data_IF_323714598361
#
_entry.id   IF_323714598361
#
_cell.length_a   1.000
_cell.length_b   1.000
_cell.length_c   1.000
_cell.angle_alpha   90.00
_cell.angle_beta   90.00
_cell.angle_gamma   90.00
#
_symmetry.space_group_name_H-M   'P 1'
#
loop_
_entity.id
_entity.type
_entity.pdbx_description
1 polymer ?
#
# COMPACT_ATOMS: atom_id res chain seq x y z
N UNK A 1 39.75 -66.83 10.84
CA UNK A 1 40.51 -66.38 10.07
C UNK A 1 41.11 -65.71 11.07
N UNK A 2 42.03 -65.12 11.32
CA UNK A 2 43.53 -64.30 11.06
C UNK A 2 42.44 -62.93 10.20
N UNK A 3 42.91 -62.21 10.64
CA UNK A 3 44.05 -60.92 10.70
C UNK A 3 44.35 -60.57 9.50
N UNK A 4 44.90 -58.83 10.06
CA UNK A 4 45.12 -58.13 10.88
C UNK A 4 44.99 -56.57 10.65
N UNK A 5 45.13 -55.95 12.07
CA UNK A 5 45.06 -54.58 12.18
C UNK A 5 46.46 -53.20 12.13
N UNK A 6 46.32 -52.11 12.31
CA UNK A 6 46.99 -51.01 12.71
C UNK A 6 46.58 -49.93 12.36
N UNK A 7 46.57 -48.63 13.12
CA UNK A 7 46.93 -48.20 14.06
C UNK A 7 46.45 -46.70 14.60
N UNK A 8 46.26 -46.29 15.99
CA UNK A 8 46.21 -45.07 16.69
C UNK A 8 47.40 -44.94 17.17
N UNK A 9 48.25 -43.74 17.60
CA UNK A 9 47.54 -42.61 18.62
C UNK A 9 46.97 -41.24 17.77
N UNK A 10 47.17 -40.25 18.64
CA UNK A 10 46.43 -39.75 19.75
C UNK A 10 45.30 -38.76 19.83
N UNK A 11 45.88 -37.77 20.57
CA UNK A 11 46.27 -36.73 22.06
C UNK A 11 45.44 -36.14 22.64
N UNK A 12 45.71 -35.68 24.00
CA UNK A 12 44.36 -34.34 24.84
C UNK A 12 43.31 -34.72 24.92
N UNK A 13 42.21 -34.35 25.90
CA UNK A 13 43.05 -33.67 27.04
C UNK A 13 43.19 -32.24 26.84
N UNK A 14 41.91 -31.22 27.24
CA UNK A 14 40.75 -31.62 28.39
C UNK A 14 39.78 -30.17 28.15
N UNK A 15 39.11 -29.94 29.00
CA UNK A 15 37.61 -29.51 28.95
C UNK A 15 37.97 -27.18 28.21
N UNK A 16 36.45 -27.26 27.95
CA UNK A 16 35.84 -26.09 28.04
C UNK A 16 36.38 -24.58 28.52
N UNK A 17 35.54 -23.10 28.68
CA UNK A 17 34.57 -23.19 27.40
C UNK A 17 34.90 -21.35 27.09
N UNK A 18 33.85 -20.95 26.26
CA UNK A 18 33.78 -19.52 26.15
C UNK A 18 34.55 -18.90 25.54
N UNK A 19 34.71 -18.45 24.15
CA UNK A 19 34.85 -16.89 23.32
C UNK A 19 34.15 -16.09 22.34
N UNK A 20 33.42 -14.97 23.57
CA UNK A 20 33.01 -14.25 22.41
C UNK A 20 33.40 -13.80 21.02
N UNK A 21 32.60 -14.33 20.31
CA UNK A 21 32.99 -13.39 19.17
C UNK A 21 32.26 -12.36 18.71
N UNK A 22 32.77 -10.96 18.66
CA UNK A 22 32.76 -9.55 18.78
C UNK A 22 31.77 -9.82 16.89
N UNK A 23 30.65 -8.57 16.83
CA UNK A 23 30.27 -8.34 15.82
C UNK A 23 31.23 -8.22 14.54
N UNK A 24 31.09 -8.61 13.41
CA UNK A 24 32.11 -8.32 12.07
C UNK A 24 31.32 -6.58 11.75
N UNK A 25 32.09 -6.00 11.93
CA UNK A 25 31.74 -4.34 11.25
C UNK A 25 31.75 -4.27 9.76
N UNK A 26 30.89 -4.94 9.23
CA UNK A 26 31.14 -4.54 7.81
C UNK A 26 30.58 -2.82 6.71
N UNK A 27 31.61 -2.07 7.61
CA UNK A 27 31.15 -0.65 7.57
C UNK A 27 31.82 -0.78 6.03
N UNK A 28 30.86 -0.83 5.05
CA UNK A 28 31.02 -1.00 3.81
C UNK A 28 29.74 -0.15 3.08
N UNK A 29 29.60 1.21 2.70
CA UNK A 29 28.29 1.77 1.80
C UNK A 29 28.31 1.24 0.59
N UNK A 30 27.33 0.40 -0.18
CA UNK A 30 27.04 -0.01 -1.14
C UNK A 30 25.63 1.06 -1.45
N UNK A 31 26.06 2.04 -2.19
CA UNK A 31 24.91 3.68 -2.71
C UNK A 31 24.41 3.27 -3.90
N UNK A 32 23.95 1.42 -4.20
CA UNK A 32 23.69 1.23 -4.57
C UNK A 32 22.03 0.65 -5.17
N UNK A 33 21.19 1.44 -3.96
CA UNK A 33 19.53 1.09 -3.75
C UNK A 33 18.73 0.90 -4.82
N UNK A 34 18.75 2.21 -5.68
CA UNK A 34 18.03 2.35 -7.05
C UNK A 34 17.42 1.15 -7.41
N UNK A 35 17.59 0.06 -7.12
CA UNK A 35 17.55 -1.36 -7.84
C UNK A 35 16.32 -2.12 -8.24
N UNK A 36 15.01 -1.53 -7.45
CA UNK A 36 14.13 -2.14 -7.57
C UNK A 36 13.51 -1.60 -9.31
N UNK A 37 12.34 -2.33 -9.55
CA UNK A 37 11.48 -1.79 -10.84
C UNK A 37 10.28 -1.36 -10.21
N UNK A 38 9.74 -0.65 -10.85
CA UNK A 38 8.53 -0.32 -10.58
C UNK A 38 7.27 -0.45 -11.57
N UNK A 39 6.52 -1.03 -11.20
CA UNK A 39 5.34 -1.53 -11.90
C UNK A 39 3.95 -1.13 -12.16
N UNK A 40 3.42 -0.46 -13.04
CA UNK A 40 2.03 -0.26 -12.86
C UNK A 40 1.32 -0.79 -13.49
N UNK A 41 0.15 -0.72 -12.83
CA UNK A 41 -0.81 -1.48 -13.09
C UNK A 41 -2.15 -0.65 -13.99
N UNK A 42 -2.49 -0.45 -15.62
CA UNK A 42 -3.39 0.49 -15.80
C UNK A 42 -4.26 -0.24 -16.66
N UNK A 43 -5.56 0.11 -16.82
CA UNK A 43 -6.44 -0.59 -17.54
C UNK A 43 -6.85 0.55 -18.54
N UNK A 44 -7.33 -0.29 -20.08
CA UNK A 44 -7.40 0.42 -21.13
C UNK A 44 -8.52 1.32 -20.75
N UNK A 45 -8.38 2.69 -21.84
CA UNK A 45 -10.11 3.20 -22.07
C UNK A 45 -11.15 2.84 -22.88
N UNK A 46 -10.33 1.86 -24.14
CA UNK A 46 -11.33 1.38 -25.04
C UNK A 46 -11.98 0.26 -24.43
N UNK A 47 -11.12 -0.34 -23.65
CA UNK A 47 -11.63 -1.54 -22.99
C UNK A 47 -10.83 -1.78 -21.12
N UNK A 48 -12.20 -1.04 -20.50
CA UNK A 48 -11.62 -1.15 -18.98
C UNK A 48 -11.93 -2.55 -18.32
N UNK A 49 -12.15 -3.29 -18.71
CA UNK A 49 -11.86 -4.92 -18.70
C UNK A 49 -10.09 -5.30 -18.93
N UNK A 50 -9.70 -4.28 -19.99
CA UNK A 50 -8.25 -5.21 -20.37
C UNK A 50 -7.07 -4.42 -19.49
N UNK A 51 -6.85 -4.88 -18.34
CA UNK A 51 -5.44 -4.09 -17.60
C UNK A 51 -4.17 -4.81 -17.58
N UNK A 52 -3.32 -4.02 -18.22
CA UNK A 52 -1.95 -4.51 -18.48
C UNK A 52 -0.58 -3.81 -17.24
N UNK A 53 -0.40 -4.78 -16.97
CA UNK A 53 1.08 -4.49 -15.66
C UNK A 53 2.20 -4.14 -17.10
N UNK A 54 2.75 -3.15 -16.24
CA UNK A 54 3.93 -2.12 -17.48
C UNK A 54 5.04 -2.03 -16.31
N UNK A 55 6.50 -2.38 -16.73
CA UNK A 55 7.85 -2.12 -16.43
C UNK A 55 8.17 -0.63 -16.28
N UNK A 56 9.04 -0.22 -15.39
CA UNK A 56 9.25 1.06 -15.75
C UNK A 56 10.87 0.63 -15.01
N UNK A 57 12.17 0.35 -16.59
CA UNK A 57 13.30 0.34 -16.06
C UNK A 57 13.98 1.17 -15.62
N UNK A 58 14.36 1.39 -14.22
CA UNK A 58 15.13 2.38 -13.57
C UNK A 58 16.42 1.91 -13.41
N UNK A 59 16.97 1.09 -13.88
CA UNK A 59 18.49 0.51 -14.32
C UNK A 59 19.42 1.33 -15.14
N UNK A 60 17.95 1.95 -15.83
CA UNK A 60 18.83 2.91 -17.12
C UNK A 60 19.80 4.42 -16.36
N UNK A 61 19.64 4.41 -15.18
CA UNK A 61 20.10 6.10 -14.67
C UNK A 61 21.56 5.65 -14.70
N UNK A 62 21.57 4.83 -14.27
CA UNK A 62 22.97 4.00 -13.66
C UNK A 62 24.69 4.20 -14.79
N UNK A 63 24.24 5.25 -15.33
CA UNK A 63 25.35 6.03 -16.53
C UNK A 63 25.44 5.57 -17.75
N UNK A 64 24.60 5.30 -18.95
CA UNK A 64 24.03 5.30 -20.02
C UNK A 64 23.33 6.40 -20.47
N UNK A 65 23.49 7.01 -21.64
CA UNK A 65 22.74 8.11 -22.33
C UNK A 65 21.31 7.10 -23.14
N UNK A 66 21.20 6.27 -22.02
CA UNK A 66 19.29 5.47 -22.54
C UNK A 66 18.22 6.05 -21.74
N UNK A 67 17.05 6.35 -22.14
CA UNK A 67 16.23 7.15 -21.03
C UNK A 67 15.37 5.68 -20.41
N UNK A 68 14.77 5.86 -19.45
CA UNK A 68 14.18 4.81 -18.85
C UNK A 68 13.00 5.03 -19.77
N UNK A 69 12.73 3.21 -19.92
CA UNK A 69 12.06 2.90 -21.15
C UNK A 69 10.83 2.49 -19.98
N UNK A 70 9.25 2.40 -20.88
CA UNK A 70 8.17 1.71 -20.21
C UNK A 70 7.49 0.73 -21.30
N UNK A 71 7.52 -0.62 -20.96
CA UNK A 71 6.91 -1.89 -21.63
C UNK A 71 6.63 -2.31 -20.82
N UNK A 72 4.81 -3.26 -21.35
CA UNK A 72 4.45 -4.22 -21.18
C UNK A 72 4.86 -5.05 -20.43
N UNK A 73 4.78 -5.60 -19.66
CA UNK A 73 5.45 -7.52 -19.06
C UNK A 73 4.19 -7.94 -18.99
N UNK A 74 3.00 -7.98 -18.61
CA UNK A 74 2.00 -8.66 -18.62
C UNK A 74 0.52 -7.81 -19.38
N UNK A 75 -0.14 -8.58 -20.02
CA UNK A 75 -1.99 -8.40 -20.47
C UNK A 75 -2.56 -9.28 -18.56
N UNK A 76 -3.50 -8.68 -18.27
CA UNK A 76 -4.22 -9.72 -17.34
C UNK A 76 -5.56 -10.18 -17.52
N UNK A 77 -5.20 -11.12 -18.43
CA UNK A 77 -6.94 -12.32 -18.60
C UNK A 77 -7.65 -12.32 -17.51
N UNK A 78 -9.15 -12.43 -18.07
CA UNK A 78 -10.39 -12.25 -17.02
C UNK A 78 -10.51 -11.27 -15.74
N UNK A 79 -9.48 -10.32 -16.17
CA UNK A 79 -9.80 -9.07 -15.16
C UNK A 79 -11.36 -8.70 -15.39
N UNK A 80 -11.93 -7.55 -14.53
CA UNK A 80 -13.34 -6.69 -15.09
C UNK A 80 -13.14 -5.26 -14.58
N UNK A 81 -14.14 -4.62 -15.29
CA UNK A 81 -14.16 -3.17 -14.91
C UNK A 81 -14.21 -2.49 -13.21
N UNK A 82 -13.17 -2.22 -12.54
CA UNK A 82 -13.07 -2.01 -11.08
C UNK A 82 -12.89 -2.56 -10.64
N UNK A 83 -12.03 -3.15 -10.96
CA UNK A 83 -10.83 -3.92 -10.27
C UNK A 83 -9.77 -2.94 -9.69
N UNK A 84 -9.51 -2.99 -7.95
CA UNK A 84 -8.26 -2.32 -7.51
C UNK A 84 -7.26 -3.24 -7.29
N UNK A 85 -6.05 -2.54 -7.16
CA UNK A 85 -4.97 -3.58 -6.90
C UNK A 85 -3.80 -2.89 -5.92
N UNK A 86 -2.99 -3.72 -5.16
CA UNK A 86 -2.47 -4.16 -4.74
C UNK A 86 -1.11 -5.15 -4.62
N UNK A 87 -0.19 -4.31 -4.10
CA UNK A 87 1.38 -5.33 -4.07
C UNK A 87 1.12 -6.34 -2.20
N UNK A 88 1.17 -7.78 -3.04
CA UNK A 88 1.28 -8.35 -1.60
C UNK A 88 2.47 -9.27 -1.42
N UNK A 89 3.14 -8.92 -0.28
CA UNK A 89 4.23 -9.58 0.30
C UNK A 89 4.13 -10.70 1.34
N UNK A 90 4.80 -11.83 1.02
CA UNK A 90 4.99 -12.89 1.74
C UNK A 90 6.78 -13.10 2.29
N UNK A 91 6.99 -14.32 3.47
CA UNK A 91 8.29 -14.93 3.40
C UNK A 91 8.37 -16.12 1.92
N UNK A 92 7.37 -16.14 1.33
CA UNK A 92 6.81 -16.73 -0.28
C UNK A 92 7.42 -16.04 -1.78
N UNK A 93 7.35 -14.55 -1.44
CA UNK A 93 7.54 -13.92 -2.67
C UNK A 93 6.74 -12.45 -2.54
N UNK A 94 6.55 -12.00 -3.79
CA UNK A 94 6.04 -10.57 -3.84
C UNK A 94 4.89 -10.63 -5.18
N UNK A 95 3.49 -10.46 -5.19
CA UNK A 95 2.99 -10.38 -6.29
C UNK A 95 1.93 -9.22 -6.28
N UNK A 96 1.55 -8.66 -7.27
CA UNK A 96 0.17 -7.75 -7.78
C UNK A 96 -0.61 -8.57 -7.48
N UNK A 97 -1.80 -8.30 -6.91
CA UNK A 97 -3.20 -8.77 -6.44
C UNK A 97 -4.04 -8.14 -6.51
N UNK A 98 -4.89 -8.05 -7.69
CA UNK A 98 -6.35 -7.22 -8.54
C UNK A 98 -7.61 -8.13 -7.80
N UNK A 99 -8.07 -7.26 -7.24
CA UNK A 99 -9.60 -7.85 -6.45
C UNK A 99 -10.67 -7.25 -7.02
N UNK A 100 -11.75 -7.70 -6.93
CA UNK A 100 -13.36 -7.21 -7.19
C UNK A 100 -13.32 -7.19 -9.06
N UNK A 101 -13.92 -5.60 -8.88
CA UNK A 101 -14.41 -5.55 -10.24
C UNK A 101 -15.88 -6.71 -10.21
N UNK A 102 -17.04 -5.95 -11.48
CA UNK A 102 -17.88 -6.60 -12.24
C UNK A 102 -19.22 -7.64 -11.38
N UNK A 103 -18.90 -8.65 -11.50
CA UNK A 103 -19.92 -9.84 -10.98
C UNK A 103 -19.27 -10.78 -10.80
N UNK A 104 -18.22 -11.68 -11.36
CA UNK A 104 -17.25 -12.42 -11.20
C UNK A 104 -16.66 -12.52 -9.91
N UNK A 105 -16.32 -11.40 -9.15
CA UNK A 105 -16.02 -11.28 -7.84
C UNK A 105 -14.57 -11.66 -8.18
N UNK A 106 -13.84 -11.39 -8.80
CA UNK A 106 -12.55 -12.19 -9.43
C UNK A 106 -11.14 -11.45 -8.52
N UNK A 107 -10.40 -12.53 -8.01
CA UNK A 107 -9.01 -12.42 -7.72
C UNK A 107 -7.78 -12.42 -8.58
N UNK A 108 -7.24 -11.81 -9.06
CA UNK A 108 -5.83 -12.33 -9.87
C UNK A 108 -4.37 -11.71 -9.07
N UNK A 109 -3.74 -12.88 -9.62
CA UNK A 109 -2.33 -12.61 -9.24
C UNK A 109 -1.17 -12.71 -9.85
N UNK A 110 -0.37 -11.81 -10.11
CA UNK A 110 0.54 -11.88 -11.00
C UNK A 110 1.63 -11.75 -9.95
N UNK A 111 2.66 -12.86 -10.88
CA UNK A 111 3.92 -12.93 -10.14
C UNK A 111 4.82 -12.15 -11.20
N UNK A 112 5.42 -10.83 -10.61
CA UNK A 112 6.79 -10.00 -11.45
C UNK A 112 7.79 -11.01 -12.10
N UNK A 113 7.79 -11.82 -10.55
CA UNK A 113 9.21 -12.56 -10.76
C UNK A 113 9.39 -14.23 -12.11
N UNK A 114 8.14 -14.51 -12.12
CA UNK A 114 7.99 -15.82 -12.88
C UNK A 114 7.44 -15.23 -14.39
N UNK A 115 6.66 -14.12 -14.42
CA UNK A 115 5.72 -13.03 -15.09
C UNK A 115 4.48 -13.84 -15.40
N UNK A 116 4.38 -14.87 -14.38
CA UNK A 116 2.67 -15.94 -14.62
C UNK A 116 1.78 -14.91 -13.72
N UNK A 117 0.27 -15.02 -14.75
CA UNK A 117 -0.68 -14.76 -14.03
C UNK A 117 -1.92 -15.79 -13.54
N UNK A 118 -2.04 -15.95 -12.59
CA UNK A 118 -2.93 -16.99 -11.80
C UNK A 118 -4.24 -16.74 -11.19
N UNK A 119 -5.33 -17.39 -11.00
CA UNK A 119 -6.48 -17.09 -10.90
C UNK A 119 -6.68 -17.46 -9.23
N UNK A 120 -7.08 -16.48 -8.39
CA UNK A 120 -6.98 -16.65 -7.31
C UNK A 120 -8.64 -16.45 -6.81
N UNK A 121 -8.82 -17.06 -5.50
CA UNK A 121 -10.01 -17.69 -4.95
C UNK A 121 -10.79 -16.20 -5.40
N UNK A 122 -12.62 -16.36 -5.72
CA UNK A 122 -13.56 -15.40 -5.69
C UNK A 122 -13.84 -14.65 -4.12
N UNK A 123 -14.16 -13.36 -3.92
CA UNK A 123 -14.79 -13.15 -2.59
C UNK A 123 -16.31 -13.51 -2.88
N UNK A 124 -16.49 -13.39 -1.10
CA UNK A 124 -17.74 -13.73 -0.94
C UNK A 124 -18.69 -13.19 -1.87
N UNK A 125 -18.52 -12.14 -2.10
CA UNK A 125 -19.67 -10.84 -2.92
C UNK A 125 -18.84 -10.26 -3.91
N UNK A 126 -18.93 -9.82 -5.09
CA UNK A 126 -18.55 -9.01 -5.80
C UNK A 126 -18.79 -7.49 -5.47
N UNK A 127 -17.45 -6.91 -5.69
CA UNK A 127 -17.06 -4.77 -5.23
C UNK A 127 -16.51 -4.65 -5.77
N UNK A 128 -16.97 -3.12 -6.26
CA UNK A 128 -16.43 -2.27 -7.21
C UNK A 128 -15.33 -1.43 -6.88
N UNK A 129 -14.03 -1.03 -7.37
CA UNK A 129 -13.15 -0.28 -6.98
C UNK A 129 -13.14 -0.81 -4.99
N UNK A 130 -12.41 -2.03 -4.73
CA UNK A 130 -12.97 -2.16 -3.19
C UNK A 130 -11.16 -1.65 -2.44
N UNK A 131 -11.07 -0.84 -1.66
CA UNK A 131 -10.25 -1.15 -0.85
C UNK A 131 -9.26 -1.94 -0.40
N UNK A 132 -8.05 -1.61 -1.03
CA UNK A 132 -7.07 -3.08 -0.67
C UNK A 132 -5.98 -2.24 0.28
N UNK A 133 -5.60 -3.34 1.37
CA UNK A 133 -4.65 -3.61 1.58
C UNK A 133 -4.01 -4.39 1.87
N UNK A 134 -2.49 -4.17 1.91
CA UNK A 134 -1.57 -5.40 2.24
C UNK A 134 -0.75 -5.37 3.68
N UNK A 135 -0.62 -6.16 3.85
CA UNK A 135 0.45 -6.12 5.52
C UNK A 135 0.04 -7.91 6.23
N UNK A 136 1.70 -8.33 6.49
CA UNK A 136 1.60 -9.06 7.48
C UNK A 136 1.19 -10.57 6.50
N UNK A 137 1.45 -10.54 5.42
CA UNK A 137 1.37 -11.66 4.36
C UNK A 137 -0.17 -11.61 4.11
N UNK A 138 -1.22 -11.08 4.44
CA UNK A 138 -1.87 -10.71 3.91
C UNK A 138 -2.77 -9.52 3.16
N UNK A 139 -3.91 -9.96 2.41
CA UNK A 139 -4.28 -9.22 1.44
C UNK A 139 -5.48 -9.22 2.29
N UNK A 140 -6.73 -7.99 2.65
CA UNK A 140 -7.34 -7.27 3.24
C UNK A 140 -7.99 -6.50 1.95
N UNK A 141 -9.54 -6.64 1.77
CA UNK A 141 -10.18 -6.15 0.82
C UNK A 141 -11.77 -5.96 1.53
N UNK A 142 -11.74 -4.72 1.63
CA UNK A 142 -13.22 -4.08 1.71
C UNK A 142 -13.65 -2.80 0.82
N UNK A 143 -15.20 -3.30 1.09
CA UNK A 143 -16.19 -2.49 0.24
C UNK A 143 -16.18 -0.69 0.35
N UNK A 144 -15.49 -0.65 -0.79
CA UNK A 144 -15.38 1.13 -0.63
C UNK A 144 -16.55 2.43 -0.55
N UNK A 145 -17.86 1.47 -1.33
CA UNK A 145 -19.25 2.06 -0.89
C UNK A 145 -20.09 0.95 -0.75
N UNK A 146 -20.24 0.75 0.63
CA UNK A 146 -21.00 -0.48 0.97
C UNK A 146 -22.53 -0.24 0.76
N UNK A 147 -23.43 -1.10 0.28
CA UNK A 147 -24.67 -1.11 -0.13
C UNK A 147 -25.45 -2.38 1.12
N UNK A 148 -26.54 -2.38 1.12
CA UNK A 148 -27.61 -3.28 1.83
C UNK A 148 -28.46 -3.53 0.60
N UNK A 149 -27.93 -3.31 -0.79
CA UNK A 149 -28.97 -3.73 -1.80
C UNK A 149 -28.30 -3.82 -2.72
N UNK A 150 -28.46 -5.54 -3.50
CA UNK A 150 -27.46 -6.08 -4.40
C UNK A 150 -27.33 -5.28 -5.43
N UNK A 151 -26.71 -5.71 -7.03
CA UNK A 151 -25.84 -6.91 -6.87
C UNK A 151 -24.43 -6.34 -6.86
N UNK A 152 -23.98 -5.32 -6.30
CA UNK A 152 -22.19 -4.99 -6.25
C UNK A 152 -22.27 -4.79 -4.39
N UNK A 153 -21.22 -5.03 -3.83
CA UNK A 153 -20.84 -3.96 -2.49
C UNK A 153 -21.70 -4.17 -1.54
N UNK A 154 -22.53 -5.42 -1.99
CA UNK A 154 -23.56 -5.92 -0.60
C UNK A 154 -22.02 -6.68 0.44
N UNK A 155 -22.71 -7.36 1.45
CA UNK A 155 -22.25 -8.00 2.64
C UNK A 155 -21.87 -9.38 2.32
N UNK A 156 -20.26 -9.92 2.28
CA UNK A 156 -19.88 -9.41 2.96
C UNK A 156 -19.07 -8.07 3.39
N UNK A 157 -18.89 -7.28 4.00
CA UNK A 157 -18.49 -6.02 3.30
C UNK A 157 -16.57 -5.90 3.71
N UNK A 158 -16.19 -6.81 4.62
CA UNK A 158 -14.73 -6.84 4.75
C UNK A 158 -14.23 -8.38 4.89
N UNK A 159 -12.86 -8.79 3.98
CA UNK A 159 -12.72 -9.85 4.13
C UNK A 159 -11.07 -10.11 3.75
N UNK A 160 -10.31 -11.20 4.09
CA UNK A 160 -9.07 -10.98 4.57
C UNK A 160 -8.82 -12.64 3.23
N UNK A 161 -7.30 -12.48 2.27
CA UNK A 161 -6.89 -13.60 1.75
C UNK A 161 -5.50 -13.68 2.35
N UNK A 162 -4.69 -14.78 3.17
CA UNK A 162 -3.72 -15.04 3.24
C UNK A 162 -2.73 -15.86 2.13
N UNK A 163 -1.52 -15.48 2.06
CA UNK A 163 -0.42 -16.00 1.00
C UNK A 163 0.56 -16.17 1.79
N UNK A 164 0.62 -16.37 3.23
CA UNK A 164 1.41 -16.89 4.58
C UNK A 164 1.71 -18.46 3.92
N UNK A 165 1.22 -19.53 2.86
CA UNK A 165 1.21 -20.37 2.93
C UNK A 165 1.68 -20.71 1.06
N UNK A 166 2.08 -19.47 0.27
CA UNK A 166 2.36 -19.23 -1.18
C UNK A 166 1.06 -18.79 -1.63
N UNK A 167 1.03 -18.85 -3.10
CA UNK A 167 0.22 -18.13 -4.17
C UNK A 167 -1.30 -18.85 -3.60
N UNK A 168 -2.31 -18.54 -3.09
CA UNK A 168 -3.53 -18.36 -3.24
C UNK A 168 -4.07 -19.11 -4.29
N UNK A 169 -4.02 -19.98 -5.04
CA UNK A 169 -5.07 -20.35 -6.25
C UNK A 169 -4.61 -22.01 -5.99
N UNK A 170 -5.78 -22.44 -6.84
CA UNK A 170 -6.12 -24.09 -7.33
C UNK A 170 -5.17 -24.11 -7.87
N UNK A 171 -4.28 -23.63 -8.94
CA UNK A 171 -3.75 -23.76 -10.09
C UNK A 171 -1.57 -24.21 -9.31
N UNK A 172 -1.53 -23.63 -8.06
CA UNK A 172 -0.88 -24.21 -7.06
C UNK A 172 -0.89 -25.12 -6.30
N UNK A 173 -2.31 -25.79 -6.09
CA UNK A 173 -2.74 -26.45 -5.48
C UNK A 173 -3.11 -25.96 -4.01
N UNK A 174 -3.58 -24.86 -3.71
CA UNK A 174 -3.44 -24.59 -2.55
C UNK A 174 -4.76 -23.79 -2.63
N UNK A 175 -5.95 -24.46 -2.32
CA UNK A 175 -7.49 -24.45 -2.28
C UNK A 175 -7.43 -23.39 -0.85
N UNK A 176 -7.01 -22.07 -0.98
CA UNK A 176 -8.02 -20.96 -0.10
C UNK A 176 -9.06 -20.60 -0.66
N UNK A 177 -9.65 -19.49 0.37
CA UNK A 177 -10.81 -18.94 0.43
C UNK A 177 -10.53 -17.64 0.74
N UNK A 178 -10.98 -16.45 0.42
CA UNK A 178 -11.59 -15.55 1.14
C UNK A 178 -11.93 -15.56 2.76
N UNK A 179 -11.72 -14.94 3.72
CA UNK A 179 -12.10 -14.68 4.82
C UNK A 179 -12.98 -13.78 5.36
N UNK A 180 -14.45 -13.88 5.84
CA UNK A 180 -14.83 -12.94 5.49
C UNK A 180 -14.40 -12.26 7.27
N UNK A 181 -14.19 -11.02 7.76
CA UNK A 181 -14.08 -10.07 8.84
C UNK A 181 -15.15 -9.79 9.51
N UNK A 182 -15.67 -8.85 10.43
CA UNK A 182 -16.13 -8.03 11.00
C UNK A 182 -16.63 -6.79 10.28
N UNK A 183 -17.31 -6.23 10.17
CA UNK A 183 -17.34 -5.12 8.87
C UNK A 183 -16.99 -3.65 9.93
N UNK A 184 -16.65 -2.58 8.95
CA UNK A 184 -16.19 -1.12 9.66
C UNK A 184 -17.63 -0.60 10.60
N UNK A 185 -17.47 -0.80 11.40
CA UNK A 185 -18.53 0.28 12.48
C UNK A 185 -19.30 1.07 12.09
N UNK A 186 -18.98 2.03 11.32
CA UNK A 186 -19.95 3.04 10.25
C UNK A 186 -20.60 2.55 9.11
N UNK A 187 -20.16 0.95 8.98
CA UNK A 187 -21.34 0.65 7.65
C UNK A 187 -22.69 0.61 7.92
N UNK A 188 -23.11 -0.06 7.18
CA UNK A 188 -24.99 0.00 7.16
C UNK A 188 -25.56 -1.29 7.91
N UNK A 189 -24.54 -2.13 8.58
CA UNK A 189 -24.74 -2.98 9.10
C UNK A 189 -25.81 -3.27 10.29
N UNK A 190 -26.45 -2.19 10.98
CA UNK A 190 -27.65 -2.46 11.60
C UNK A 190 -28.44 -1.50 11.29
N UNK A 191 -29.42 -1.14 10.46
CA UNK A 191 -30.34 -0.30 10.02
C UNK A 191 -31.68 -0.43 10.27
N UNK A 192 -32.11 0.47 10.72
CA UNK A 192 -34.03 0.38 10.84
C UNK A 192 -34.80 -0.38 9.31
N UNK A 193 -35.99 -0.37 10.05
CA UNK A 193 -36.85 -0.78 8.98
C UNK A 193 -36.99 0.41 7.71
N UNK A 194 -36.89 2.05 8.14
CA UNK A 194 -36.99 3.47 7.46
C UNK A 194 -35.78 3.36 6.82
N UNK A 195 -34.69 3.44 7.37
CA UNK A 195 -32.91 3.27 7.17
C UNK A 195 -32.75 2.65 6.14
N UNK A 196 -33.73 1.26 6.46
CA UNK A 196 -33.58 -0.18 5.17
C UNK A 196 -34.15 0.23 3.39
N UNK A 197 -35.02 1.24 3.43
CA UNK A 197 -35.58 1.89 2.41
C UNK A 197 -34.39 3.12 1.96
N UNK A 198 -34.44 3.71 2.60
CA UNK A 198 -32.89 5.02 2.11
C UNK A 198 -31.95 4.97 2.82
N UNK A 199 -31.10 4.12 2.34
CA UNK A 199 -29.89 3.80 2.90
C UNK A 199 -28.69 4.91 2.97
N UNK A 200 -28.01 5.08 4.15
CA UNK A 200 -27.09 5.72 4.31
C UNK A 200 -26.13 5.66 3.24
N UNK A 201 -25.51 6.85 2.30
CA UNK A 201 -24.78 6.60 1.55
C UNK A 201 -23.34 6.79 1.68
N UNK A 202 -22.80 5.32 2.72
CA UNK A 202 -21.71 5.61 3.37
C UNK A 202 -20.47 5.20 2.29
N UNK A 203 -18.83 6.00 2.05
CA UNK A 203 -17.87 5.74 1.76
C UNK A 203 -16.80 5.53 2.47
N UNK A 204 -15.67 5.22 2.18
CA UNK A 204 -14.33 4.91 2.95
C UNK A 204 -13.47 6.04 2.19
N UNK A 205 -13.23 6.99 2.51
CA UNK A 205 -12.55 8.55 2.15
C UNK A 205 -11.27 8.39 2.45
N UNK A 206 -10.63 7.45 3.37
CA UNK A 206 -8.96 8.14 3.68
C UNK A 206 -8.37 6.38 4.42
N UNK A 207 -7.16 5.97 4.14
CA UNK A 207 -7.27 5.18 4.49
C UNK A 207 -5.45 4.58 5.05
N UNK A 208 -5.07 4.16 6.43
CA UNK A 208 -3.51 4.04 6.24
C UNK A 208 -3.46 2.27 7.44
N UNK A 209 -2.07 2.08 7.40
CA UNK A 209 -1.90 0.84 8.39
C UNK A 209 -0.96 1.49 9.40
N UNK A 210 -0.73 1.55 10.29
CA UNK A 210 -0.07 2.06 11.44
C UNK A 210 -0.10 0.56 12.79
N UNK A 211 0.99 0.52 12.32
CA UNK A 211 1.54 -1.20 13.36
C UNK A 211 0.66 -2.55 13.51
N UNK A 212 0.06 -2.90 14.75
CA UNK A 212 -0.63 -3.88 14.08
C UNK A 212 -2.41 -3.67 13.47
N UNK A 213 -2.59 -2.29 13.26
CA UNK A 213 -3.79 -1.45 12.98
C UNK A 213 -4.29 -0.97 11.59
N UNK A 214 -5.40 -1.72 10.97
CA UNK A 214 -5.35 -1.01 9.74
C UNK A 214 -6.99 0.68 10.38
N UNK A 215 -6.43 1.52 9.56
CA UNK A 215 -7.01 2.78 10.23
C UNK A 215 -8.32 2.60 8.90
N UNK A 216 -8.84 3.31 9.03
CA UNK A 216 -10.13 3.88 8.15
C UNK A 216 -10.76 5.49 8.52
N UNK A 217 -11.02 6.21 7.94
CA UNK A 217 -12.08 7.44 8.19
C UNK A 217 -13.30 6.90 6.89
N UNK A 218 -14.33 7.50 7.20
CA UNK A 218 -15.62 7.65 6.39
C UNK A 218 -15.89 8.91 5.78
N UNK A 219 -16.17 9.09 4.59
CA UNK A 219 -16.50 10.68 4.14
C UNK A 219 -17.46 11.47 4.73
N UNK A 220 -17.01 12.65 5.07
CA UNK A 220 -17.34 13.33 6.17
C UNK A 220 -19.04 14.03 6.20
N UNK A 221 -19.66 13.62 5.39
CA UNK A 221 -21.05 14.36 4.87
C UNK A 221 -21.99 13.65 6.47
N UNK A 222 -21.87 12.28 6.78
CA UNK A 222 -22.60 11.18 7.60
C UNK A 222 -21.59 10.90 8.93
N UNK A 223 -20.61 10.30 8.94
CA UNK A 223 -20.02 9.86 10.02
C UNK A 223 -18.36 10.73 9.84
N UNK A 224 -18.33 10.76 11.14
CA UNK A 224 -17.18 11.60 12.31
C UNK A 224 -16.11 10.71 12.82
N UNK A 225 -14.96 10.36 12.48
CA UNK A 225 -13.80 9.60 13.48
C UNK A 225 -13.10 8.86 12.72
N UNK A 226 -12.18 8.40 13.08
CA UNK A 226 -11.40 7.69 12.27
C UNK A 226 -11.30 5.95 13.48
N UNK A 227 -11.53 4.99 12.77
CA UNK A 227 -11.89 3.60 13.16
C UNK A 227 -10.34 2.82 12.96
N UNK A 228 -10.07 2.29 13.63
CA UNK A 228 -9.22 1.01 13.65
C UNK A 228 -10.09 -0.30 13.84
N UNK A 229 -9.11 -1.22 12.70
CA UNK A 229 -8.84 -2.86 13.12
C UNK A 229 -7.64 -3.03 13.88
N UNK A 230 -7.79 -3.92 14.76
CA UNK A 230 -6.59 -4.44 15.25
C UNK A 230 -6.67 -6.18 14.51
N UNK A 231 -5.58 -6.31 13.52
CA UNK A 231 -5.32 -7.38 12.71
C UNK A 231 -5.33 -8.45 13.61
N UNK A 232 -4.56 -8.42 14.58
CA UNK A 232 -4.68 -10.19 14.92
C UNK A 232 -6.12 -10.23 16.42
N UNK A 233 -6.26 -9.33 16.70
CA UNK A 233 -7.76 -9.70 17.95
C UNK A 233 -8.74 -9.70 16.98
N UNK A 234 -8.69 -9.00 15.76
CA UNK A 234 -10.22 -8.81 14.48
C UNK A 234 -11.19 -7.55 15.53
N UNK A 235 -11.33 -6.74 16.15
CA UNK A 235 -12.01 -5.68 16.63
C UNK A 235 -11.65 -4.80 15.66
N UNK A 236 -13.08 -3.77 15.97
CA UNK A 236 -12.95 -2.59 15.38
C UNK A 236 -12.78 -1.69 16.80
N UNK A 237 -12.44 -0.56 16.65
CA UNK A 237 -12.44 0.51 17.99
C UNK A 237 -12.55 2.25 17.35
N UNK A 238 -12.95 3.01 17.69
CA UNK A 238 -13.07 4.19 17.08
C UNK A 238 -11.85 4.70 18.26
N UNK A 239 -10.94 5.73 17.68
CA UNK A 239 -9.95 6.04 17.91
C UNK A 239 -9.17 7.49 18.00
N UNK A 240 -10.03 7.79 16.98
CA UNK A 240 -10.28 9.58 17.10
C UNK A 240 -11.42 10.08 16.91
N UNK A 241 -11.88 11.34 17.65
CA UNK A 241 -13.04 11.75 17.13
C UNK A 241 -13.20 12.37 15.54
N UNK A 242 -12.24 12.87 14.93
CA UNK A 242 -12.17 13.62 13.35
C UNK A 242 -11.62 12.58 12.57
N UNK A 243 -11.95 12.62 11.23
CA UNK A 243 -11.46 12.00 10.04
C UNK A 243 -9.86 12.07 10.00
N UNK A 244 -9.19 11.38 9.20
CA UNK A 244 -7.70 11.45 8.56
C UNK A 244 -7.83 12.74 7.91
N UNK A 245 -7.04 14.11 8.14
CA UNK A 245 -6.88 14.90 7.03
C UNK A 245 -6.34 14.46 5.50
N UNK A 246 -6.31 13.31 5.26
CA UNK A 246 -6.13 13.53 3.51
C UNK A 246 -6.95 12.27 3.38
N UNK A 247 -6.86 11.97 1.68
CA UNK A 247 -7.67 11.29 1.09
C UNK A 247 -7.27 10.45 0.65
N UNK A 248 -7.82 9.05 0.32
CA UNK A 248 -7.01 7.20 -0.33
C UNK A 248 -6.36 6.95 0.71
N UNK A 249 -4.96 6.45 0.62
CA UNK A 249 -4.23 5.55 1.07
C UNK A 249 -2.69 6.69 1.49
N UNK A 250 -2.34 6.53 3.13
CA UNK A 250 -1.23 7.12 3.32
C UNK A 250 -0.04 6.21 2.63
N UNK A 251 0.96 6.13 2.38
CA UNK A 251 2.09 5.41 1.93
C UNK A 251 2.78 5.65 3.12
N UNK A 252 3.35 3.81 3.91
CA UNK A 252 4.67 4.02 4.52
C UNK A 252 5.43 4.37 4.26
N UNK A 253 6.58 5.34 4.69
CA UNK A 253 7.65 5.76 4.28
C UNK A 253 8.84 5.55 4.98
N UNK A 254 8.79 4.98 6.26
CA UNK A 254 9.51 4.55 7.35
C UNK A 254 9.08 4.90 8.85
N UNK A 255 9.30 4.19 9.76
CA UNK A 255 8.55 3.61 10.76
C UNK A 255 7.00 4.02 11.02
N UNK A 256 6.84 5.64 11.76
CA UNK A 256 5.45 5.85 12.16
C UNK A 256 5.20 6.95 10.98
N UNK A 257 6.18 7.26 9.84
CA UNK A 257 6.17 8.42 8.67
C UNK A 257 5.27 7.59 7.65
N UNK A 258 4.19 8.65 7.28
CA UNK A 258 3.32 8.19 6.04
C UNK A 258 3.85 9.46 4.82
N UNK A 259 3.25 9.09 3.41
CA UNK A 259 3.16 10.36 2.26
C UNK A 259 1.17 10.09 2.03
N UNK A 260 0.79 10.93 1.82
CA UNK A 260 -0.49 11.49 1.36
C UNK A 260 -0.74 12.78 0.94
N UNK A 261 -1.94 12.48 0.25
CA UNK A 261 -2.77 13.36 -0.47
C UNK A 261 -3.09 14.25 0.57
N UNK A 262 -2.83 15.44 1.51
CA UNK A 262 -4.22 16.26 3.03
C UNK A 262 -5.56 16.49 1.77
N UNK A 263 -5.95 17.00 2.91
CA UNK A 263 -8.05 17.66 2.39
C UNK A 263 -7.42 19.00 1.57
N UNK A 264 -8.04 19.52 0.83
CA UNK A 264 -8.03 20.63 0.31
C UNK A 264 -8.51 21.85 1.43
N UNK A 265 -7.98 23.09 2.09
CA UNK A 265 -8.95 24.37 2.57
C UNK A 265 -10.36 24.19 1.38
N UNK A 266 -11.39 24.04 2.20
CA UNK A 266 -12.79 24.02 2.13
C UNK A 266 -13.20 23.30 1.09
N UNK A 267 -12.85 22.14 0.30
CA UNK A 267 -13.48 21.10 -0.08
C UNK A 267 -13.10 19.48 0.46
N UNK A 268 -13.83 18.27 0.12
CA UNK A 268 -13.44 17.02 0.11
C UNK A 268 -12.28 16.39 -1.19
N UNK A 269 -11.91 17.24 -1.67
CA UNK A 269 -11.00 16.73 -2.48
C UNK A 269 -9.47 16.76 -2.06
N UNK A 270 -8.76 15.85 -2.47
CA UNK A 270 -7.32 16.09 -2.39
C UNK A 270 -6.68 17.33 -2.80
N UNK A 271 -5.83 17.35 -2.23
CA UNK A 271 -4.25 18.97 -2.73
C UNK A 271 -3.65 18.21 -3.75
N UNK A 272 -3.33 19.57 -4.59
CA UNK A 272 -2.38 18.99 -5.65
C UNK A 272 -0.92 18.44 -4.90
N UNK A 273 -0.50 18.61 -3.60
CA UNK A 273 0.93 18.51 -3.07
C UNK A 273 0.66 17.52 -1.98
N UNK A 274 1.58 16.73 -2.51
CA UNK A 274 1.93 15.46 -0.98
C UNK A 274 2.28 16.23 0.51
N UNK A 275 1.99 15.68 1.11
CA UNK A 275 2.33 16.06 2.90
C UNK A 275 2.71 14.96 3.05
N UNK A 276 3.86 14.85 4.61
CA UNK A 276 4.28 13.49 5.28
C UNK A 276 3.59 13.88 6.66
N UNK A 277 2.49 12.90 7.39
CA UNK A 277 2.37 12.25 8.03
C UNK A 277 3.07 11.47 8.78
N UNK A 278 3.14 12.35 10.47
CA UNK A 278 3.71 11.11 11.84
C UNK A 278 2.54 10.48 12.17
N UNK A 279 2.28 9.53 12.41
CA UNK A 279 0.93 8.68 12.43
C UNK A 279 1.09 7.84 13.67
N UNK A 280 0.82 7.95 15.02
CA UNK A 280 1.38 6.44 16.21
C UNK A 280 -0.37 6.27 16.86
N UNK A 281 -0.19 5.02 17.36
CA UNK A 281 -1.38 4.47 18.66
C UNK A 281 -0.93 4.46 19.41
N UNK A 282 -1.35 5.33 20.43
CA UNK A 282 -0.68 5.31 21.52
C UNK A 282 -2.28 4.34 22.16
N UNK A 283 -1.19 2.67 22.74
CA UNK A 283 -2.15 1.73 23.90
C UNK A 283 -1.89 2.03 24.91
N UNK A 284 -2.85 2.55 25.76
CA UNK A 284 -2.65 2.34 27.21
C UNK A 284 -2.62 0.76 28.17
N UNK A 285 -1.41 1.27 28.92
CA UNK A 285 -1.08 -0.01 29.58
C UNK A 285 -2.26 -0.35 30.79
N UNK A 286 -2.13 -1.37 30.50
CA UNK A 286 -3.40 -2.55 31.12
C UNK A 286 -3.20 -2.71 32.98
N UNK A 287 -2.57 -1.86 33.30
CA UNK A 287 -1.92 -1.68 34.70
C UNK A 287 -2.98 -1.55 36.18
N UNK A 288 -4.05 -1.20 36.05
CA UNK A 288 -5.39 -1.33 37.06
C UNK A 288 -6.66 -1.95 36.14
N UNK A 289 -7.09 -2.56 36.93
CA UNK A 289 -8.79 -3.77 36.49
C UNK A 289 -9.60 -3.10 36.40
N UNK A 290 -9.63 -1.90 36.10
CA UNK A 290 -11.22 -1.53 36.03
C UNK A 290 -11.42 -0.75 34.66
N UNK A 291 -10.33 -0.18 33.79
CA UNK A 291 -10.28 0.70 32.47
C UNK A 291 -9.13 -0.16 31.63
N UNK A 292 -9.97 -1.04 30.86
CA UNK A 292 -9.48 -1.11 29.18
C UNK A 292 -9.09 0.33 28.44
N UNK A 293 -8.87 0.98 28.55
CA UNK A 293 -8.24 2.49 28.41
C UNK A 293 -8.86 2.31 26.50
N UNK A 294 -9.44 3.33 25.64
CA UNK A 294 -9.28 2.98 24.29
C UNK A 294 -8.05 3.21 23.86
N UNK A 295 -6.99 2.30 22.86
CA UNK A 295 -6.20 3.30 21.98
C UNK A 295 -6.41 4.70 21.44
N UNK A 296 -5.83 5.48 21.34
CA UNK A 296 -5.73 6.59 21.10
C UNK A 296 -4.81 7.24 19.92
N UNK A 297 -5.33 7.59 18.83
CA UNK A 297 -4.58 8.44 17.53
C UNK A 297 -3.61 9.18 17.73
N UNK A 298 -2.35 9.65 17.13
CA UNK A 298 -1.76 11.10 17.26
C UNK A 298 -1.58 10.78 16.04
N UNK A 299 -1.96 11.73 14.67
CA UNK A 299 -1.40 12.45 13.77
C UNK A 299 -0.86 13.92 13.89
N UNK A 300 0.20 13.97 13.68
CA UNK A 300 1.18 15.42 12.59
C UNK A 300 1.48 15.73 11.30
N UNK A 301 0.93 16.91 10.68
CA UNK A 301 1.12 17.27 9.20
C UNK A 301 2.56 18.18 9.33
N UNK A 302 3.17 17.47 8.30
CA UNK A 302 4.50 18.16 7.64
C UNK A 302 4.22 18.31 6.45
N UNK A 303 4.27 19.44 5.84
CA UNK A 303 4.02 19.79 4.77
C UNK A 303 5.46 19.64 3.52
N UNK A 304 5.37 18.95 2.41
CA UNK A 304 6.25 19.05 1.83
C UNK A 304 6.01 20.30 0.14
N UNK A 305 7.33 21.19 0.24
CA UNK A 305 7.59 22.11 -0.12
C UNK A 305 8.12 21.39 -1.78
N UNK A 306 7.35 20.50 -2.85
CA UNK A 306 7.79 20.13 -4.05
C UNK A 306 7.31 21.32 -5.05
N UNK A 307 8.33 20.69 -5.94
CA UNK A 307 8.01 21.67 -7.22
C UNK A 307 6.25 22.03 -7.19
N UNK A 308 5.94 23.16 -7.82
CA UNK A 308 4.59 23.13 -8.26
C UNK A 308 4.33 23.66 -9.43
N UNK A 309 3.52 22.44 -9.65
CA UNK A 309 2.34 22.03 -10.67
C UNK A 309 0.75 21.13 -10.13
N UNK A 310 0.09 21.72 -10.90
CA UNK A 310 -1.04 21.60 -10.83
C UNK A 310 -1.87 19.95 -11.04
N UNK A 311 -2.08 19.01 -10.62
CA UNK A 311 -2.10 17.61 -10.75
C UNK A 311 -3.25 17.08 -9.66
N UNK A 312 -4.27 16.50 -10.24
CA UNK A 312 -5.97 15.76 -9.47
C UNK A 312 -5.34 14.69 -9.26
N UNK A 313 -4.98 14.12 -8.01
CA UNK A 313 -4.60 13.24 -7.82
C UNK A 313 -2.83 12.21 -8.02
N UNK A 314 -2.27 12.13 -7.94
CA UNK A 314 -1.20 11.48 -8.01
C UNK A 314 -1.32 9.97 -7.58
N UNK A 315 -0.62 9.34 -7.82
CA UNK A 315 0.10 7.87 -7.69
C UNK A 315 1.03 8.17 -6.63
N UNK A 316 1.12 7.36 -5.54
CA UNK A 316 1.97 6.99 -4.33
C UNK A 316 2.63 5.85 -5.06
N UNK A 317 3.77 5.75 -4.89
CA UNK A 317 4.75 4.20 -4.63
C UNK A 317 5.89 4.48 -3.29
N UNK A 318 5.65 3.85 -2.38
CA UNK A 318 6.98 3.46 -1.43
C UNK A 318 8.30 2.99 -1.90
N UNK A 319 9.30 3.85 -1.98
CA UNK A 319 10.73 3.09 -2.82
C UNK A 319 11.17 2.41 -1.39
N UNK A 320 11.04 2.83 -0.29
CA UNK A 320 11.53 2.55 1.23
C UNK A 320 12.92 3.76 1.41
N UNK A 321 12.96 3.40 2.91
CA UNK A 321 14.35 4.11 3.20
C UNK A 321 14.27 5.65 3.02
N UNK A 322 12.52 5.96 3.70
CA UNK A 322 11.90 7.35 3.59
C UNK A 322 12.12 8.34 2.29
N UNK A 323 12.21 7.16 1.28
CA UNK A 323 12.28 7.35 -0.48
C UNK A 323 10.80 6.90 -1.07
N UNK A 324 9.93 8.40 -1.61
CA UNK A 324 8.62 7.53 -2.35
C UNK A 324 8.92 8.27 -3.62
N UNK A 325 8.27 7.45 -4.61
CA UNK A 325 7.55 7.83 -5.95
C UNK A 325 6.00 9.07 -5.66
N UNK A 326 6.04 9.83 -6.81
CA UNK A 326 4.99 9.88 -6.97
C UNK A 326 4.89 9.60 -8.98
N UNK A 327 3.73 9.61 -8.90
CA UNK A 327 3.54 9.39 -10.78
C UNK A 327 2.46 10.48 -10.80
N UNK A 328 3.41 11.43 -12.49
CA UNK A 328 2.44 12.49 -13.01
C UNK A 328 2.41 11.53 -14.21
N UNK A 329 0.50 11.67 -14.60
CA UNK A 329 0.08 11.20 -15.34
C UNK A 329 0.03 12.40 -16.07
N UNK A 330 0.54 12.53 -17.60
CA UNK A 330 0.20 13.50 -18.24
C UNK A 330 -0.11 12.87 -20.02
N UNK A 331 -0.94 13.10 -20.61
CA UNK A 331 -1.31 12.93 -21.64
C UNK A 331 -1.12 14.36 -22.76
N UNK A 332 -0.34 13.50 -24.03
CA UNK A 332 0.20 14.51 -25.20
C UNK A 332 -0.75 13.97 -26.39
N UNK A 333 -1.66 14.86 -26.51
CA UNK A 333 -2.50 15.31 -28.32
C UNK A 333 -1.70 15.41 -29.06
N UNK A 334 -1.06 14.58 -29.96
CA UNK A 334 -0.87 14.66 -31.57
C UNK A 334 -1.97 15.10 -32.06
N UNK A 335 -2.57 16.42 -32.59
CA UNK A 335 -3.33 16.99 -33.29
C UNK A 335 -3.37 16.62 -34.97
N UNK A 336 -3.41 15.11 -35.34
CA UNK A 336 -3.79 14.81 -37.03
C UNK A 336 -4.60 13.45 -35.99
N UNK A 337 -5.84 13.74 -37.56
CA UNK A 337 -6.77 12.53 -37.17
C UNK A 337 -8.02 12.77 -36.62
N UNK A 338 -8.99 12.19 -36.75
CA UNK A 338 -10.43 12.23 -36.03
C UNK A 338 -10.57 11.38 -34.68
N UNK A 339 -9.61 10.50 -34.23
CA UNK A 339 -9.15 10.49 -33.32
C UNK A 339 -7.99 10.35 -32.28
N UNK A 340 -8.04 11.33 -31.69
CA UNK A 340 -6.99 11.91 -30.60
C UNK A 340 -6.68 10.87 -29.62
N UNK A 341 -5.54 9.58 -30.10
CA UNK A 341 -5.28 8.62 -29.22
C UNK A 341 -4.18 9.28 -27.99
N UNK A 342 -4.46 9.32 -26.75
CA UNK A 342 -3.59 9.92 -25.62
C UNK A 342 -2.55 8.87 -25.65
N UNK A 343 -1.01 9.27 -26.04
CA UNK A 343 0.04 8.96 -25.18
C UNK A 343 -0.05 8.87 -24.08
N UNK A 344 0.59 7.69 -23.53
CA UNK A 344 1.13 7.67 -22.17
C UNK A 344 1.85 8.33 -22.27
N UNK A 345 2.17 9.43 -21.04
CA UNK A 345 3.41 9.94 -20.44
C UNK A 345 3.41 9.54 -19.18
N UNK A 346 4.25 9.04 -18.37
CA UNK A 346 4.36 9.08 -16.62
C UNK A 346 5.99 9.67 -16.34
N UNK A 347 5.60 10.84 -16.00
CA UNK A 347 6.72 11.36 -15.80
C UNK A 347 7.00 11.03 -13.42
N UNK A 348 8.08 10.07 -13.48
CA UNK A 348 8.56 9.48 -12.18
C UNK A 348 9.04 10.42 -11.13
N UNK A 349 8.23 10.99 -10.23
CA UNK A 349 9.29 12.09 -9.57
C UNK A 349 9.64 11.10 -8.28
N UNK A 350 10.64 10.95 -7.95
CA UNK A 350 11.34 10.80 -6.07
C UNK A 350 11.60 11.77 -5.36
N UNK A 351 11.03 11.39 -4.12
CA UNK A 351 11.02 12.30 -3.48
C UNK A 351 11.90 11.20 -1.89
N UNK A 352 12.89 11.93 -1.47
CA UNK A 352 13.97 11.39 -0.36
C UNK A 352 13.76 12.35 0.56
N UNK A 353 13.80 12.11 1.66
CA UNK A 353 13.53 13.17 2.70
C UNK A 353 15.33 12.66 3.58
N UNK A 354 15.80 14.05 3.81
CA UNK A 354 16.96 14.40 3.99
C UNK A 354 16.97 14.24 5.59
N UNK A 355 15.99 14.56 6.44
CA UNK A 355 15.67 14.68 7.98
C UNK A 355 14.85 14.04 8.55
N UNK A 356 14.69 13.33 8.12
CA UNK A 356 13.56 12.02 8.76
C UNK A 356 13.83 11.73 11.04
N UNK A 357 14.85 11.87 10.88
CA UNK A 357 15.84 11.43 11.94
C UNK A 357 15.46 12.65 12.97
N UNK A 358 15.54 14.14 12.44
CA UNK A 358 14.94 14.85 13.19
C UNK A 358 14.01 15.62 13.18
N UNK A 359 12.88 14.58 12.25
CA UNK A 359 11.20 15.05 12.27
C UNK A 359 10.81 13.60 13.37
N UNK A 360 11.33 12.84 13.29
CA UNK A 360 10.79 11.94 14.53
C UNK A 360 11.19 12.11 15.96
N UNK A 361 12.62 12.54 15.55
CA UNK A 361 12.97 13.10 17.27
C UNK A 361 12.63 14.42 17.78
N UNK A 362 11.90 15.30 17.13
CA UNK A 362 10.69 16.38 16.98
C UNK A 362 9.16 15.63 17.55
N UNK A 363 8.66 14.83 16.97
CA UNK A 363 7.55 13.84 17.87
C UNK A 363 7.98 13.37 18.65
N UNK A 364 8.74 12.31 18.76
CA UNK A 364 8.98 12.36 20.36
C UNK A 364 9.16 13.26 21.48
N UNK A 365 9.85 14.05 21.47
CA UNK A 365 10.26 15.34 21.66
C UNK A 365 9.00 16.17 22.29
N UNK A 366 7.69 16.63 21.53
CA UNK A 366 6.42 16.98 21.77
C UNK A 366 5.45 15.99 22.29
N UNK A 367 5.84 14.57 22.26
CA UNK A 367 5.03 13.62 23.47
C UNK A 367 5.27 13.85 24.38
N UNK A 368 6.68 14.21 24.79
CA UNK A 368 7.40 14.43 25.98
C UNK A 368 6.88 15.96 26.76
N UNK A 369 7.14 17.12 26.26
CA UNK A 369 7.13 18.07 26.37
C UNK A 369 5.95 19.25 25.43
N UNK A 370 4.96 19.64 25.65
CA UNK A 370 3.98 20.41 25.63
C UNK A 370 4.68 22.11 24.75
N UNK A 371 5.95 22.05 23.90
CA UNK A 371 6.11 23.05 22.99
C UNK A 371 6.17 23.13 22.06
N UNK A 372 5.13 24.41 21.48
CA UNK A 372 4.17 24.43 20.60
C UNK A 372 5.27 25.00 19.15
N UNK A 373 5.95 26.00 19.17
CA UNK A 373 6.20 26.92 18.13
C UNK A 373 7.68 26.39 17.66
N UNK A 374 7.94 26.00 17.60
CA UNK A 374 9.00 25.49 16.47
C UNK A 374 8.49 24.49 15.37
N UNK A 375 7.88 24.58 13.89
CA UNK A 375 7.58 23.38 12.94
C UNK A 375 8.88 22.94 12.42
N UNK A 376 8.93 21.69 12.18
CA UNK A 376 10.02 20.88 11.76
C UNK A 376 9.83 21.18 10.24
N UNK A 377 10.36 21.64 9.04
CA UNK A 377 9.97 21.78 7.56
C UNK A 377 10.45 20.61 7.34
N UNK A 378 9.77 19.44 5.90
CA UNK A 378 10.21 18.47 5.88
C UNK A 378 11.65 19.11 4.30
N UNK A 379 12.58 18.07 4.98
CA UNK A 379 13.86 18.60 3.80
C UNK A 379 13.95 17.36 2.54
N UNK A 380 13.32 17.79 1.50
CA UNK A 380 13.27 16.49 0.43
C UNK A 380 14.13 17.07 -0.99
N UNK A 381 14.81 16.19 -1.15
CA UNK A 381 15.82 15.68 -2.16
C UNK A 381 14.41 15.23 -3.51
N UNK A 382 14.37 16.24 -4.64
CA UNK A 382 13.11 15.78 -5.45
C UNK A 382 14.66 15.01 -7.23
N UNK A 383 14.20 14.35 -7.54
CA UNK A 383 14.79 13.53 -8.55
C UNK A 383 13.57 12.85 -9.66
N UNK A 384 13.60 13.70 -10.50
CA UNK A 384 12.31 13.87 -11.56
C UNK A 384 12.68 13.08 -13.01
N UNK A 385 12.11 12.25 -13.45
CA UNK A 385 12.60 10.99 -14.44
C UNK A 385 11.17 11.27 -15.45
N UNK A 386 11.19 12.01 -16.43
CA UNK A 386 10.45 11.69 -17.47
C UNK A 386 10.35 10.67 -18.39
N UNK A 387 9.68 9.35 -17.99
CA UNK A 387 9.26 8.07 -19.24
C UNK A 387 8.28 8.72 -20.20
N UNK A 388 9.08 7.82 -21.42
CA UNK A 388 7.58 8.66 -22.52
C UNK A 388 7.44 7.03 -23.18
N UNK A 389 6.30 5.85 -22.88
CA UNK A 389 6.07 5.17 -23.64
C UNK A 389 5.86 4.92 -24.41
N UNK A 390 6.67 4.58 -25.98
CA UNK A 390 6.36 4.16 -27.32
C UNK A 390 4.92 2.89 -27.69
N UNK A 391 4.53 3.04 -28.07
CA UNK A 391 3.33 2.59 -28.60
C UNK A 391 2.19 2.22 -27.10
N UNK A 392 2.14 2.62 -26.14
CA UNK A 392 1.19 3.01 -24.94
C UNK A 392 0.22 3.94 -25.61
N UNK A 393 -1.08 3.62 -25.35
CA UNK A 393 -2.01 4.92 -26.03
C UNK A 393 -3.59 4.35 -25.45
N UNK A 394 -4.15 5.60 -25.13
CA UNK A 394 -5.71 5.11 -24.42
C UNK A 394 -5.62 4.26 -23.33
N UNK A 395 -5.02 4.55 -22.14
CA UNK A 395 -4.52 3.44 -21.03
C UNK A 395 -4.08 4.91 -19.84
N UNK A 396 -4.77 4.47 -18.77
CA UNK A 396 -5.45 4.94 -17.25
C UNK A 396 -4.70 4.09 -16.16
N UNK A 397 -3.92 4.88 -15.96
CA UNK A 397 -2.63 3.85 -14.53
C UNK A 397 -3.73 3.69 -12.96
N UNK A 398 -4.17 2.78 -12.85
CA UNK A 398 -4.40 2.44 -11.62
C UNK A 398 -4.28 2.14 -10.17
N UNK A 399 -3.06 1.91 -10.43
CA UNK A 399 -1.86 1.63 -9.14
C UNK A 399 -0.44 1.51 -9.44
N UNK A 400 0.20 1.42 -8.53
CA UNK A 400 2.03 1.79 -9.03
C UNK A 400 2.83 0.80 -7.60
N UNK A 401 3.48 0.19 -8.00
CA UNK A 401 4.37 -0.38 -6.71
C UNK A 401 6.23 -0.70 -7.09
N UNK A 402 6.91 -0.38 -6.21
CA UNK A 402 7.86 -0.91 -6.21
C UNK A 402 8.01 -2.17 -5.32
N UNK A 403 8.85 -3.04 -5.63
CA UNK A 403 8.73 -4.88 -5.40
C UNK A 403 10.19 -5.53 -5.62
#
# INVERSE_FOLDING_TARGET
MKMAPKRKPSDGVEESPDKFAKPLNDTTESSSEFAKPVYLVAAREDDPAAYSVLNVDATAVAGGDERPHIHTVAELPRAEPGMSFVAAHSKHGSWIVGVGGGLRAGTIIFDPRTLKTFQGPRLGYPKHKPVLISHGGEVYAISGYPRVVRPIDYEPWFESLSFNKGVPSKECGLWVSWSQLPPPPFFPCFLDPYEFRNPPEISVSSYAVVGSYILLSPQPELVVGTYAFHMVNKTWEKIHDKNLTFVGQAMPLGGSLFAACPIANNSITASASASVFHMSIKVPSSTTVAAVGTPSLSIQEFKVVASEDKISRPLFCSLGKDSFCFIRLGSSCRRKSRKALQRLRVSLTELSIENTETIMTHCQSQDAKANKDLLVAVQVKEQSHTCKSDGLFGMSVVAAFSM
#
